data_IF_925338711500
#
_entry.id   IF_925338711500
#
_cell.length_a   1.000
_cell.length_b   1.000
_cell.length_c   1.000
_cell.angle_alpha   90.00
_cell.angle_beta   90.00
_cell.angle_gamma   90.00
#
_symmetry.space_group_name_H-M   'P 1'
#
loop_
_entity.id
_entity.type
_entity.pdbx_description
1 polymer ?
#
# COMPACT_ATOMS: atom_id res chain seq x y z
N UNK A 1 -7.73 -1.39 -16.59
CA UNK A 1 -8.39 -2.89 -16.10
C UNK A 1 -7.89 -2.97 -14.61
N UNK A 2 -8.79 -3.26 -13.35
CA UNK A 2 -8.66 -3.05 -12.46
C UNK A 2 -8.11 -4.48 -11.78
N UNK A 3 -7.36 -4.00 -10.56
CA UNK A 3 -6.16 -5.04 -10.30
C UNK A 3 -7.65 -5.95 -8.80
N UNK A 4 -7.77 -7.17 -8.34
CA UNK A 4 -8.00 -7.19 -7.99
C UNK A 4 -7.52 -7.41 -6.50
N UNK A 5 -8.61 -7.22 -5.49
CA UNK A 5 -8.35 -7.20 -4.22
C UNK A 5 -7.19 -8.24 -3.78
N UNK A 6 -7.53 -9.32 -4.04
CA UNK A 6 -6.30 -10.35 -3.37
C UNK A 6 -5.34 -10.58 -4.11
N UNK A 7 -4.94 -9.64 -4.95
CA UNK A 7 -3.79 -9.62 -5.79
C UNK A 7 -3.08 -8.12 -5.25
N UNK A 8 -3.36 -7.85 -4.82
CA UNK A 8 -3.42 -5.76 -4.18
C UNK A 8 -1.63 -5.98 -3.57
N UNK A 9 -0.91 -5.51 -3.16
CA UNK A 9 0.32 -5.16 -2.12
C UNK A 9 -0.02 -3.49 -2.76
N UNK A 10 0.82 -2.52 -1.25
CA UNK A 10 1.68 -1.90 -1.08
C UNK A 10 2.68 -1.59 -0.78
N UNK A 11 3.65 -0.88 -1.43
CA UNK A 11 4.73 -0.53 -1.23
C UNK A 11 4.68 0.89 -1.67
N UNK A 12 6.23 1.18 -0.60
CA UNK A 12 6.76 2.85 -0.85
C UNK A 12 7.82 3.05 -1.54
N UNK A 13 8.66 2.15 -2.27
CA UNK A 13 9.78 2.18 -2.53
C UNK A 13 10.82 3.14 -2.56
N UNK A 14 10.92 3.04 -1.55
CA UNK A 14 11.67 4.04 -0.45
C UNK A 14 13.12 3.74 -0.55
N UNK A 15 14.03 4.92 -1.39
CA UNK A 15 13.71 6.35 -0.97
C UNK A 15 12.90 6.84 -1.99
N UNK A 16 12.58 6.15 -3.52
CA UNK A 16 12.01 6.98 -4.39
C UNK A 16 10.33 7.02 -4.51
N UNK A 17 10.05 7.99 -5.27
CA UNK A 17 8.63 8.64 -5.13
C UNK A 17 8.66 9.35 -3.74
N UNK A 18 8.97 10.27 -3.58
CA UNK A 18 8.54 11.55 -2.44
C UNK A 18 7.84 12.18 -2.71
N UNK A 19 6.71 12.48 -1.43
CA UNK A 19 6.04 12.97 -1.73
C UNK A 19 6.22 14.84 -2.20
N UNK A 20 5.07 15.52 -2.64
CA UNK A 20 5.82 16.75 -2.79
C UNK A 20 6.46 17.78 -2.17
N UNK A 21 7.51 18.20 -2.29
CA UNK A 21 8.51 19.19 -1.84
C UNK A 21 9.40 18.35 -0.33
N UNK A 22 9.25 16.99 -0.37
CA UNK A 22 10.27 16.47 0.05
C UNK A 22 11.43 15.44 -0.60
N UNK A 23 12.23 15.53 -0.61
CA UNK A 23 14.10 14.81 -1.13
C UNK A 23 13.89 13.81 -1.06
N UNK A 24 12.97 13.04 -0.39
CA UNK A 24 13.44 11.52 -0.04
C UNK A 24 11.98 10.43 0.55
N UNK A 25 11.56 9.62 0.07
CA UNK A 25 10.49 8.96 0.62
C UNK A 25 11.11 7.90 1.93
N UNK A 26 10.59 7.76 2.74
CA UNK A 26 10.26 6.59 3.82
C UNK A 26 9.53 5.70 4.19
N UNK A 27 9.47 4.19 4.68
CA UNK A 27 8.70 3.31 4.74
C UNK A 27 7.36 3.67 5.42
N UNK A 28 7.21 4.25 6.65
CA UNK A 28 6.26 4.72 7.02
C UNK A 28 5.40 6.07 6.23
N UNK A 29 5.79 6.14 5.34
CA UNK A 29 4.53 6.90 4.38
C UNK A 29 4.19 5.97 3.83
N UNK A 30 4.11 4.81 3.27
CA UNK A 30 3.22 4.04 2.63
C UNK A 30 1.75 4.21 3.18
N UNK A 31 1.53 4.90 4.03
CA UNK A 31 -0.13 5.12 3.91
C UNK A 31 -0.73 5.96 3.09
N UNK A 32 -0.08 7.37 2.67
CA UNK A 32 0.25 8.25 1.61
C UNK A 32 -1.01 7.35 0.51
N UNK A 33 0.35 6.21 -0.12
CA UNK A 33 -0.04 5.83 -1.11
C UNK A 33 -1.72 4.83 -0.72
N UNK A 34 -1.66 4.20 0.09
CA UNK A 34 -2.91 3.41 1.08
C UNK A 34 -4.01 4.48 0.61
N UNK A 35 -3.83 5.81 1.05
CA UNK A 35 -5.49 6.56 1.27
C UNK A 35 -5.35 6.97 -0.24
N UNK A 36 -4.66 7.49 -1.44
CA UNK A 36 -4.87 7.74 -2.47
C UNK A 36 -5.68 6.31 -3.49
N UNK A 37 -5.31 4.75 -3.17
CA UNK A 37 -6.29 3.55 -3.71
C UNK A 37 -7.13 3.20 -3.33
N UNK A 38 -7.78 3.63 -1.66
CA UNK A 38 -8.76 4.20 -1.03
C UNK A 38 -9.59 4.68 -1.30
N UNK A 39 -9.66 6.25 -1.94
CA UNK A 39 -10.09 7.18 -2.05
C UNK A 39 -10.31 6.86 -4.40
N UNK A 40 -9.96 6.00 -4.79
CA UNK A 40 -9.94 5.53 -6.48
C UNK A 40 -10.57 4.18 -6.22
N UNK A 41 -10.78 3.51 -4.78
CA UNK A 41 -11.88 2.34 -5.02
C UNK A 41 -13.13 2.95 -3.88
N UNK A 42 -13.58 3.98 -3.76
CA UNK A 42 -14.32 4.27 -2.76
C UNK A 42 -14.73 3.31 -1.08
N UNK A 43 -13.61 2.78 -0.78
CA UNK A 43 -13.57 2.29 0.37
C UNK A 43 -12.23 2.78 2.05
N UNK A 44 -12.89 2.28 2.72
CA UNK A 44 -12.41 2.72 4.07
C UNK A 44 -10.54 2.18 3.67
N UNK A 45 -9.55 3.60 4.35
CA UNK A 45 -7.74 3.49 3.80
C UNK A 45 -7.74 1.97 4.66
N UNK A 46 -8.06 1.88 6.05
CA UNK A 46 -8.26 0.59 6.66
C UNK A 46 -8.38 -0.38 6.07
N UNK A 47 -9.23 -0.68 5.12
CA UNK A 47 -9.61 -2.29 4.40
C UNK A 47 -8.46 -2.30 3.48
N UNK A 48 -7.76 -0.72 2.92
CA UNK A 48 -6.93 -1.61 1.84
C UNK A 48 -5.64 -2.06 2.54
N UNK A 49 -5.31 -0.97 4.11
CA UNK A 49 -4.27 -1.72 4.57
C UNK A 49 -4.32 -2.92 5.21
N UNK A 50 -5.79 -3.72 5.59
CA UNK A 50 -5.83 -4.49 5.85
C UNK A 50 -5.51 -5.93 5.15
N UNK A 51 -6.14 -5.80 4.07
CA UNK A 51 -6.24 -6.25 2.90
C UNK A 51 -4.95 -6.92 2.16
N UNK A 52 -4.35 -5.94 1.93
CA UNK A 52 -3.10 -5.64 1.59
C UNK A 52 -1.67 -6.19 2.80
N UNK A 53 -1.94 -6.27 4.31
CA UNK A 53 -1.19 -6.78 4.33
C UNK A 53 -1.69 -8.05 4.86
N UNK A 54 -2.74 -8.86 4.72
CA UNK A 54 -2.76 -10.44 4.62
C UNK A 54 -2.45 -10.83 3.44
N UNK A 55 -2.89 -10.53 2.08
CA UNK A 55 -1.66 -10.15 0.61
C UNK A 55 -0.18 -10.50 1.32
N UNK A 56 0.28 -9.56 1.50
CA UNK A 56 1.65 -9.56 1.86
C UNK A 56 2.15 -11.08 2.85
N UNK A 57 1.29 -11.21 3.90
CA UNK A 57 1.41 -12.41 4.35
C UNK A 57 1.25 -13.94 3.44
N UNK A 58 0.34 -14.08 3.13
CA UNK A 58 0.24 -15.32 2.37
C UNK A 58 1.46 -14.98 1.00
N UNK A 59 1.67 -14.16 0.33
CA UNK A 59 2.70 -14.07 -0.86
C UNK A 59 3.70 -14.83 -0.25
N UNK A 60 4.91 -13.69 0.64
CA UNK A 60 6.38 -13.93 1.15
C UNK A 60 5.79 -14.96 2.39
N UNK A 61 5.02 -15.58 3.07
CA UNK A 61 5.00 -16.83 3.80
C UNK A 61 5.38 -15.93 4.82
N UNK A 62 4.67 -15.25 5.83
CA UNK A 62 5.40 -14.03 6.91
C UNK A 62 4.70 -14.85 7.94
N UNK A 63 5.10 -15.46 8.79
CA UNK A 63 4.68 -16.54 10.25
C UNK A 63 4.28 -17.88 9.93
N UNK A 64 5.10 -18.37 9.10
CA UNK A 64 5.38 -20.05 8.88
C UNK A 64 6.89 -20.09 9.81
#
# INVERSE_FOLDING_TARGET
MLVPESRLLMESDAPYFPLRGNKWSAPNQIYEAAARVAECRQVPVESILSQTADNAKSLYRLGE
#
